data_IF_366632775024
#
_entry.id   IF_366632775024
#
_cell.length_a   1.000
_cell.length_b   1.000
_cell.length_c   1.000
_cell.angle_alpha   90.00
_cell.angle_beta   90.00
_cell.angle_gamma   90.00
#
_symmetry.space_group_name_H-M   'P 1'
#
loop_
_entity.id
_entity.type
_entity.pdbx_description
1 polymer ?
#
# COMPACT_ATOMS: atom_id res chain seq x y z
N UNK A 1 27.91 -0.73 -15.85
CA UNK A 1 27.24 -1.92 -14.70
C UNK A 1 26.99 -1.66 -14.10
N UNK A 2 26.41 -1.52 -13.07
CA UNK A 2 25.56 -0.60 -11.73
C UNK A 2 26.15 -1.81 -11.04
N UNK A 3 26.44 -2.05 -9.62
CA UNK A 3 26.64 -2.88 -8.63
C UNK A 3 25.40 -3.09 -8.33
N UNK A 4 25.24 -4.40 -8.41
CA UNK A 4 24.04 -5.18 -7.91
C UNK A 4 23.92 -4.87 -6.13
N UNK A 5 23.63 -3.93 -5.66
CA UNK A 5 23.14 -3.38 -4.07
C UNK A 5 22.08 -3.19 -3.41
N UNK A 6 21.50 -3.16 -2.41
CA UNK A 6 19.71 -2.94 -2.12
C UNK A 6 20.32 -1.91 -0.87
N UNK A 7 19.62 -1.21 -0.48
CA UNK A 7 19.76 0.20 0.38
C UNK A 7 18.69 0.09 0.75
N UNK A 8 18.35 -0.21 2.17
CA UNK A 8 17.37 0.45 3.27
C UNK A 8 17.33 1.36 4.19
N UNK A 9 16.29 1.89 4.49
CA UNK A 9 15.82 2.74 5.73
C UNK A 9 14.41 2.52 5.62
N UNK A 10 13.97 2.47 7.28
CA UNK A 10 12.79 2.47 7.47
C UNK A 10 12.70 3.16 9.77
N UNK A 11 11.39 3.66 9.45
CA UNK A 11 10.93 3.91 10.61
C UNK A 11 9.70 4.03 11.12
N UNK A 12 8.44 3.27 12.13
CA UNK A 12 7.44 2.60 11.89
C UNK A 12 6.53 3.36 12.80
N UNK A 13 5.44 3.03 12.86
CA UNK A 13 4.61 3.40 14.00
C UNK A 13 3.24 2.34 13.64
N UNK A 14 3.18 1.55 14.86
CA UNK A 14 2.65 0.20 14.60
C UNK A 14 1.45 0.34 15.26
N UNK A 15 0.07 -0.21 15.02
CA UNK A 15 -0.85 -0.15 15.93
C UNK A 15 -1.02 -0.97 17.07
N UNK A 16 -1.39 -0.70 17.94
CA UNK A 16 -1.58 -2.00 18.89
C UNK A 16 -2.19 -3.25 18.51
N UNK A 17 -1.57 -3.92 19.08
CA UNK A 17 -1.31 -5.62 18.78
C UNK A 17 -1.89 -5.99 16.88
N UNK A 18 -1.40 -5.08 16.13
CA UNK A 18 -1.03 -5.09 14.92
C UNK A 18 -0.13 -4.50 14.34
N UNK A 19 0.08 -4.14 12.55
CA UNK A 19 1.40 -3.56 12.03
C UNK A 19 1.23 -2.00 11.64
N UNK A 20 2.34 -1.83 11.41
CA UNK A 20 2.67 -0.15 10.62
C UNK A 20 1.48 0.00 10.02
N UNK A 21 1.18 1.73 10.72
CA UNK A 21 0.05 2.26 10.62
C UNK A 21 0.56 3.93 9.68
N UNK A 22 1.99 4.09 10.07
CA UNK A 22 2.58 5.00 9.25
C UNK A 22 3.61 4.78 9.55
N UNK A 23 4.75 5.07 8.47
CA UNK A 23 5.87 4.81 7.83
C UNK A 23 6.30 5.78 7.08
N UNK A 24 7.97 6.23 7.40
CA UNK A 24 9.04 6.63 6.33
C UNK A 24 9.45 5.45 6.09
N UNK A 25 10.24 5.50 4.70
CA UNK A 25 10.75 4.05 4.17
C UNK A 25 11.43 5.00 3.08
N UNK A 26 12.73 4.41 2.62
CA UNK A 26 13.87 4.18 1.53
C UNK A 26 14.50 3.07 1.23
N UNK A 27 14.24 2.63 0.08
CA UNK A 27 14.58 1.57 -0.67
C UNK A 27 15.15 2.22 -2.04
N UNK A 28 16.56 1.63 -2.05
CA UNK A 28 17.13 1.37 -3.24
C UNK A 28 17.89 0.22 -3.99
N UNK A 29 17.63 -0.04 -5.24
CA UNK A 29 18.53 -1.41 -5.54
C UNK A 29 19.60 -1.45 -6.84
N UNK A 30 19.36 0.40 -7.06
CA UNK A 30 20.50 0.00 -8.19
C UNK A 30 19.79 0.05 -9.33
N UNK A 31 18.85 -0.12 -9.70
CA UNK A 31 17.71 0.36 -10.80
C UNK A 31 16.33 1.15 -10.38
N UNK A 32 15.84 1.27 -9.28
CA UNK A 32 14.80 2.00 -8.80
C UNK A 32 14.96 2.36 -7.56
N UNK A 33 14.62 3.84 -7.05
CA UNK A 33 14.79 4.30 -6.08
C UNK A 33 13.28 5.09 -5.68
N UNK A 34 13.01 4.68 -4.50
CA UNK A 34 12.07 5.19 -3.52
C UNK A 34 12.37 5.71 -2.19
N UNK A 35 11.37 7.05 -1.75
CA UNK A 35 11.60 7.24 -0.40
C UNK A 35 10.06 8.01 -0.34
N UNK A 36 9.88 8.07 1.12
CA UNK A 36 8.56 8.61 1.39
C UNK A 36 7.73 8.36 2.89
N UNK A 37 7.01 9.05 3.17
CA UNK A 37 5.75 8.85 4.49
C UNK A 37 4.85 7.74 3.40
N UNK A 38 4.43 7.01 4.37
CA UNK A 38 3.10 5.99 3.85
C UNK A 38 2.28 6.23 5.37
N UNK A 39 0.92 5.91 4.85
CA UNK A 39 -0.22 6.03 5.71
C UNK A 39 -1.01 4.74 5.02
N UNK A 40 -0.90 4.08 6.49
CA UNK A 40 -1.89 2.85 6.05
C UNK A 40 -3.22 2.09 7.01
N UNK A 41 -4.57 2.31 6.56
CA UNK A 41 -5.33 1.93 6.93
C UNK A 41 -5.41 0.52 7.46
N UNK A 42 -5.79 0.20 8.65
CA UNK A 42 -5.48 -1.13 8.65
C UNK A 42 -7.11 -1.41 10.18
N UNK A 43 -8.02 -2.27 9.97
CA UNK A 43 -8.57 -3.13 10.59
C UNK A 43 -8.81 -3.24 12.08
N UNK A 44 -9.19 -3.01 13.18
CA UNK A 44 -8.75 -2.99 14.49
C UNK A 44 -8.81 -4.60 14.90
N UNK A 45 -9.34 -5.62 14.15
CA UNK A 45 -9.47 -7.00 13.99
C UNK A 45 -9.76 -7.31 12.49
N UNK A 46 -9.67 -8.80 12.26
CA UNK A 46 -8.82 -9.21 13.15
C UNK A 46 -6.87 -8.87 13.36
N UNK A 47 -6.88 -9.06 14.63
CA UNK A 47 -5.35 -8.85 15.21
C UNK A 47 -3.92 -9.53 13.74
N UNK A 48 -2.92 -9.00 13.77
CA UNK A 48 -2.14 -9.65 13.12
C UNK A 48 -1.42 -10.98 13.63
N UNK A 49 -1.68 -11.04 15.03
CA UNK A 49 -1.81 -12.75 15.66
C UNK A 49 -2.71 -13.63 15.25
N UNK A 50 -3.90 -13.05 15.27
CA UNK A 50 -5.28 -13.64 14.74
C UNK A 50 -4.95 -14.44 13.24
N UNK A 51 -4.43 -13.27 12.29
CA UNK A 51 -4.11 -13.18 10.81
C UNK A 51 -3.29 -14.21 11.06
N UNK A 52 -1.67 -14.73 11.71
CA UNK A 52 -1.01 -15.01 11.49
C UNK A 52 -1.60 -16.85 11.46
N UNK A 53 -2.16 -16.97 12.54
CA UNK A 53 -2.75 -17.88 13.41
C UNK A 53 -3.77 -18.79 12.17
N UNK A 54 -4.54 -18.09 11.43
CA UNK A 54 -5.52 -18.69 10.28
C UNK A 54 -4.33 -18.75 8.96
N UNK A 55 -3.52 -17.82 8.76
CA UNK A 55 -2.41 -18.59 7.85
C UNK A 55 -1.73 -19.92 8.10
N UNK A 56 -1.67 -20.05 9.45
CA UNK A 56 -1.18 -21.29 9.62
C UNK A 56 -1.76 -22.84 9.45
N UNK A 57 -2.98 -22.61 10.44
CA UNK A 57 -4.22 -23.20 9.64
C UNK A 57 -4.49 -23.42 8.80
N UNK A 58 -4.35 -22.74 7.66
CA UNK A 58 -4.75 -22.73 6.13
C UNK A 58 -3.66 -23.74 5.70
N UNK A 59 -2.40 -24.15 6.03
CA UNK A 59 -1.56 -24.77 5.05
C UNK A 59 -2.04 -25.85 4.90
N UNK A 60 -2.35 -26.24 5.75
CA UNK A 60 -2.99 -27.70 5.85
C UNK A 60 -4.57 -28.00 5.37
N UNK A 61 -4.57 -27.39 5.18
CA UNK A 61 -6.50 -27.02 5.26
C UNK A 61 -7.01 -27.33 3.57
N UNK A 62 -8.23 -28.46 3.38
CA UNK A 62 -8.74 -28.12 2.16
C UNK A 62 -8.86 -27.58 1.52
N UNK A 63 -9.33 -27.24 0.20
CA UNK A 63 -9.30 -25.76 -0.55
C UNK A 63 -10.79 -24.98 -0.14
N UNK A 64 -11.73 -26.01 -0.12
CA UNK A 64 -13.41 -25.91 1.19
C UNK A 64 -12.86 -24.89 1.84
N UNK A 65 -12.58 -25.40 3.05
CA UNK A 65 -11.59 -25.01 4.35
C UNK A 65 -11.06 -23.34 3.87
N UNK A 66 -9.87 -23.27 3.59
CA UNK A 66 -9.34 -22.13 2.97
C UNK A 66 -10.26 -21.36 2.48
N UNK A 67 -11.64 -21.33 1.45
CA UNK A 67 -12.31 -20.71 1.11
C UNK A 67 -12.93 -20.12 1.98
N UNK A 68 -13.35 -20.89 3.12
CA UNK A 68 -14.41 -20.58 4.09
C UNK A 68 -13.69 -19.76 4.81
N UNK A 69 -12.57 -19.87 5.39
CA UNK A 69 -11.71 -19.01 6.74
C UNK A 69 -11.64 -17.54 5.13
N UNK A 70 -11.24 -17.30 4.23
CA UNK A 70 -10.88 -16.54 3.07
C UNK A 70 -12.62 -15.34 3.40
N UNK A 71 -13.38 -16.19 3.57
CA UNK A 71 -14.47 -15.52 3.58
C UNK A 71 -15.11 -14.68 4.61
N UNK A 72 -15.41 -15.74 5.82
CA UNK A 72 -14.77 -15.59 7.35
C UNK A 72 -13.85 -13.86 7.48
N UNK A 73 -12.69 -14.02 6.86
CA UNK A 73 -11.84 -13.02 7.06
C UNK A 73 -12.71 -11.82 6.38
N UNK A 74 -13.11 -11.60 5.27
CA UNK A 74 -13.32 -11.05 4.05
C UNK A 74 -14.77 -9.94 5.04
N UNK A 75 -15.27 -11.03 6.20
CA UNK A 75 -16.55 -10.40 6.61
C UNK A 75 -16.33 -9.51 7.94
N UNK A 76 -15.53 -10.05 8.61
CA UNK A 76 -14.89 -9.76 9.54
C UNK A 76 -14.45 -8.20 9.24
N UNK A 77 -13.64 -7.88 8.39
CA UNK A 77 -12.93 -6.47 8.17
C UNK A 77 -13.81 -6.07 7.11
N UNK A 78 -15.25 -6.45 7.07
CA UNK A 78 -16.34 -5.43 6.12
C UNK A 78 -15.85 -5.26 4.76
N UNK A 79 -15.48 -6.39 4.48
CA UNK A 79 -14.53 -5.81 2.94
C UNK A 79 -13.72 -5.31 2.63
N UNK A 80 -12.75 -4.56 3.89
CA UNK A 80 -11.54 -3.79 3.63
C UNK A 80 -10.66 -5.08 3.31
N UNK A 81 -9.17 -4.71 2.88
CA UNK A 81 -7.98 -5.16 2.87
C UNK A 81 -7.45 -4.80 4.73
N UNK A 82 -7.01 -6.17 5.01
CA UNK A 82 -5.89 -6.29 6.18
C UNK A 82 -5.15 -5.16 6.16
N UNK A 83 -4.94 -4.48 4.79
CA UNK A 83 -3.57 -3.07 4.96
C UNK A 83 -3.96 -2.49 3.23
N UNK A 84 -4.64 -1.57 3.81
CA UNK A 84 -4.90 -0.15 2.48
C UNK A 84 -4.40 1.23 2.89
N UNK A 85 -3.12 1.29 1.71
CA UNK A 85 -2.10 1.94 1.70
C UNK A 85 -3.48 3.27 1.32
N UNK A 86 -3.46 4.48 2.25
CA UNK A 86 -4.07 5.20 1.92
C UNK A 86 -3.55 6.53 1.14
N UNK A 87 -2.21 6.55 1.98
CA UNK A 87 -1.28 8.06 1.71
C UNK A 87 0.06 7.45 1.03
N UNK A 88 0.52 7.88 0.29
CA UNK A 88 1.97 8.45 0.25
C UNK A 88 2.30 9.70 -0.21
N UNK A 89 3.37 10.43 0.45
CA UNK A 89 4.30 11.69 0.32
C UNK A 89 5.87 10.99 0.17
N UNK A 90 6.03 11.39 -1.10
CA UNK A 90 7.63 11.12 -1.34
C UNK A 90 8.37 11.63 -2.88
N UNK A 91 9.03 10.50 -3.18
CA UNK A 91 9.92 10.55 -4.26
C UNK A 91 9.90 8.81 -4.72
N UNK A 92 9.55 8.46 -6.19
CA UNK A 92 9.26 6.91 -6.47
C UNK A 92 10.02 7.46 -8.55
N UNK A 93 10.92 6.67 -8.22
CA UNK A 93 11.69 6.65 -9.64
C UNK A 93 12.04 8.35 -10.26
N UNK A 94 12.20 9.15 -9.33
CA UNK A 94 12.77 10.58 -9.90
C UNK A 94 11.13 11.47 -10.45
N UNK A 95 10.26 11.11 -10.10
CA UNK A 95 8.68 11.74 -9.76
C UNK A 95 8.56 11.56 -8.13
N UNK A 96 8.15 13.23 -8.22
CA UNK A 96 8.00 13.98 -6.63
C UNK A 96 6.48 13.59 -6.59
N UNK A 97 6.10 12.59 -5.85
CA UNK A 97 4.26 12.53 -5.70
C UNK A 97 3.51 12.38 -4.40
N UNK A 98 2.42 12.90 -4.70
CA UNK A 98 1.57 12.69 -3.85
C UNK A 98 -0.06 11.54 -4.29
N UNK A 99 0.33 10.63 -3.46
CA UNK A 99 -1.20 9.67 -3.78
C UNK A 99 -2.36 9.78 -2.35
N UNK A 100 -3.10 9.83 -3.11
CA UNK A 100 -4.19 9.15 -2.19
C UNK A 100 -5.54 8.61 -2.47
N UNK A 101 -5.16 7.66 -1.54
CA UNK A 101 -6.07 6.27 -2.24
C UNK A 101 -7.50 5.83 -1.37
N UNK A 102 -8.26 5.52 -2.18
CA UNK A 102 -9.30 4.70 -1.23
C UNK A 102 -9.65 3.59 -0.33
N UNK A 103 -10.76 3.20 -0.09
CA UNK A 103 -10.49 1.97 1.04
C UNK A 103 -9.49 0.77 1.14
N UNK A 104 -10.25 0.49 -0.46
CA UNK A 104 -9.85 -0.33 -0.71
C UNK A 104 -8.05 -0.40 -1.62
N UNK A 105 -7.36 0.51 -1.16
CA UNK A 105 -6.06 1.19 -1.51
C UNK A 105 -5.88 1.63 -2.77
N UNK A 106 -6.81 1.92 -3.75
CA UNK A 106 -7.20 1.99 -5.29
C UNK A 106 -6.64 3.75 -5.50
N UNK A 107 -5.40 3.81 -6.56
CA UNK A 107 -5.45 5.60 -6.55
C UNK A 107 -6.41 6.11 -6.90
N UNK A 108 -6.88 7.74 -6.18
CA UNK A 108 -8.17 8.35 -6.70
C UNK A 108 -7.29 9.77 -6.77
N UNK A 109 -6.79 10.25 -6.05
CA UNK A 109 -5.60 11.53 -6.51
C UNK A 109 -4.28 10.73 -6.45
N UNK A 110 -3.94 11.90 -7.70
CA UNK A 110 -2.16 11.73 -7.94
C UNK A 110 -1.94 13.05 -7.79
N UNK A 111 -0.87 13.76 -7.43
CA UNK A 111 -0.19 15.11 -7.53
C UNK A 111 1.15 14.78 -7.98
N UNK A 112 1.67 15.16 -8.73
CA UNK A 112 3.24 15.05 -8.93
C UNK A 112 3.90 16.02 -9.81
N UNK A 113 5.13 16.14 -9.96
CA UNK A 113 6.07 16.69 -11.00
C UNK A 113 6.85 15.19 -11.60
N UNK A 114 7.11 14.74 -12.60
CA UNK A 114 7.42 14.13 -13.33
C UNK A 114 8.76 14.01 -13.37
N UNK A 115 9.83 13.45 -13.96
CA UNK A 115 11.41 13.49 -14.21
C UNK A 115 11.27 14.43 -15.54
N UNK A 116 10.70 15.21 -16.15
CA UNK A 116 10.45 16.06 -17.39
C UNK A 116 10.20 17.48 -16.88
N UNK A 117 10.32 17.56 -15.36
CA UNK A 117 9.80 18.74 -14.72
C UNK A 117 7.79 19.35 -15.01
N UNK A 118 7.11 18.00 -15.50
CA UNK A 118 6.06 18.40 -15.68
C UNK A 118 5.08 18.36 -14.28
N UNK A 119 4.63 19.04 -14.10
CA UNK A 119 3.44 19.03 -13.03
C UNK A 119 2.30 19.00 -13.36
N UNK A 120 1.18 17.92 -12.11
CA UNK A 120 -0.04 17.59 -13.09
C UNK A 120 -0.52 17.24 -11.65
N UNK A 121 -2.18 17.50 -11.65
CA UNK A 121 -3.11 16.77 -10.50
C UNK A 121 -3.83 16.24 -11.44
N UNK A 122 -4.23 14.86 -11.32
CA UNK A 122 -4.99 13.68 -11.71
C UNK A 122 -6.10 12.90 -10.90
N UNK A 123 -7.28 13.40 -11.19
CA UNK A 123 -8.27 12.54 -10.41
C UNK A 123 -8.79 10.79 -11.08
N UNK A 124 -8.70 9.65 -10.57
CA UNK A 124 -8.80 8.49 -11.09
C UNK A 124 -10.01 8.09 -10.77
N UNK A 125 -10.89 6.94 -11.51
CA UNK A 125 -11.79 6.02 -11.58
C UNK A 125 -11.43 4.71 -10.40
N UNK A 126 -12.40 3.71 -10.56
CA UNK A 126 -12.36 2.69 -9.85
C UNK A 126 -11.00 1.49 -9.95
N UNK A 127 -11.06 2.02 -11.64
CA UNK A 127 -10.23 0.88 -12.57
C UNK A 127 -9.31 1.41 -12.69
N UNK A 128 -8.61 2.82 -12.19
CA UNK A 128 -7.24 3.17 -12.65
C UNK A 128 -7.04 3.99 -13.56
N UNK A 129 -8.26 4.77 -14.49
CA UNK A 129 -8.63 5.34 -15.59
C UNK A 129 -8.39 6.83 -14.79
N UNK A 130 -8.15 7.77 -15.54
CA UNK A 130 -7.97 9.46 -15.61
C UNK A 130 -8.85 9.79 -16.47
N UNK A 131 -10.08 10.39 -15.25
CA UNK A 131 -11.49 11.05 -15.33
C UNK A 131 -11.59 12.79 -15.76
N UNK A 132 -9.92 12.86 -14.99
CA UNK A 132 -9.72 14.68 -14.68
C UNK A 132 -8.47 14.91 -14.78
N UNK A 133 -7.85 15.87 -15.10
CA UNK A 133 -6.02 16.40 -15.23
C UNK A 133 -5.78 17.60 -15.33
N UNK A 134 -5.05 18.25 -14.79
CA UNK A 134 -5.20 19.69 -14.47
C UNK A 134 -3.20 19.59 -14.50
N UNK A 135 -2.88 20.52 -16.08
CA UNK A 135 -3.49 21.16 -17.06
C UNK A 135 -3.69 19.59 -17.44
N UNK A 136 -4.81 20.18 -18.45
CA UNK A 136 -5.31 18.74 -19.28
C UNK A 136 -4.22 18.63 -20.64
#
# INVERSE_FOLDING_TARGET
>A
RGDDYQASGHLSFDQYKNDQVVYLSYQDNGRRRSSGLYVVDRPARPTIGEVLEQREAARDASAEERRRMESELLEATGGRPLAAQRVFVGSDDGTAIVRLRDVQGRNRIRIFVDAENIARMEFLDETGQVIYSIPR
#
